data_IF_969592305454
#
_entry.id   IF_969592305454
#
_cell.length_a   1.000
_cell.length_b   1.000
_cell.length_c   1.000
_cell.angle_alpha   90.00
_cell.angle_beta   90.00
_cell.angle_gamma   90.00
#
_symmetry.space_group_name_H-M   'P 1'
#
loop_
_entity.id
_entity.type
_entity.pdbx_description
1 polymer ?
#
# COMPACT_ATOMS: atom_id res chain seq x y z
N UNK A 1 0.47 20.69 10.75
CA UNK A 1 0.03 19.88 9.71
C UNK A 1 0.87 18.72 9.56
N UNK A 2 0.80 17.59 9.53
CA UNK A 2 1.72 16.31 9.69
C UNK A 2 2.39 16.14 8.31
N UNK A 3 1.97 16.76 7.29
CA UNK A 3 3.12 16.71 6.32
C UNK A 3 2.65 18.30 5.73
N UNK A 4 4.03 18.80 5.97
CA UNK A 4 3.98 20.08 5.26
C UNK A 4 4.17 20.05 3.45
N UNK A 5 3.24 21.08 2.86
CA UNK A 5 3.36 21.01 1.40
C UNK A 5 2.58 19.79 0.60
N UNK A 6 1.95 19.19 1.31
CA UNK A 6 1.25 18.56 0.49
C UNK A 6 0.76 19.35 -1.07
N UNK A 7 0.23 20.30 -0.36
CA UNK A 7 -0.39 21.70 -2.02
C UNK A 7 0.53 22.18 -3.13
N UNK A 8 1.32 21.80 -2.38
CA UNK A 8 2.84 21.62 -3.46
C UNK A 8 2.59 20.77 -4.35
N UNK A 9 2.64 19.57 -4.15
CA UNK A 9 2.21 18.23 -4.83
C UNK A 9 1.05 17.84 -5.24
N UNK A 10 0.31 17.70 -4.65
CA UNK A 10 -1.55 17.56 -5.13
C UNK A 10 -2.43 19.00 -5.39
N UNK A 11 -3.46 18.94 -6.37
CA UNK A 11 -4.45 19.97 -6.74
C UNK A 11 -5.28 19.72 -5.94
N UNK A 12 -6.08 18.39 -5.23
CA UNK A 12 -7.59 18.22 -5.33
C UNK A 12 -6.88 18.22 -3.93
N UNK A 13 -8.38 18.75 -2.99
CA UNK A 13 -8.15 19.06 -1.65
C UNK A 13 -8.78 17.43 -1.18
N UNK A 14 -9.79 16.93 -2.11
CA UNK A 14 -9.86 15.16 -1.00
C UNK A 14 -8.73 14.89 -0.79
N UNK A 15 -7.99 14.72 -2.03
CA UNK A 15 -6.67 13.77 -1.80
C UNK A 15 -5.62 14.62 -0.85
N UNK A 16 -5.47 15.72 -0.88
CA UNK A 16 -4.31 16.52 0.45
C UNK A 16 -5.25 15.84 1.32
N UNK A 17 -6.62 16.01 1.98
CA UNK A 17 -6.62 15.52 2.92
C UNK A 17 -7.12 14.19 3.45
N UNK A 18 -7.12 13.36 2.44
CA UNK A 18 -6.57 11.72 2.34
C UNK A 18 -5.07 11.11 2.68
N UNK A 19 -4.06 12.06 1.90
CA UNK A 19 -3.17 11.61 2.27
C UNK A 19 -2.35 12.59 3.46
N UNK A 20 -2.97 13.34 4.26
CA UNK A 20 -2.50 14.02 5.53
C UNK A 20 -2.97 12.73 6.86
N UNK A 21 -4.17 11.93 6.50
CA UNK A 21 -4.71 11.29 7.07
C UNK A 21 -3.49 9.88 7.17
N UNK A 22 -3.92 9.83 5.51
CA UNK A 22 -2.89 8.15 5.63
C UNK A 22 -1.14 8.39 6.54
N UNK A 23 -0.84 9.62 6.23
CA UNK A 23 0.79 9.81 6.84
C UNK A 23 0.31 10.13 8.44
N UNK A 24 -0.80 10.21 9.31
CA UNK A 24 -0.77 10.36 10.48
C UNK A 24 -1.18 8.67 11.29
N UNK A 25 -2.08 7.89 10.00
CA UNK A 25 -1.89 6.45 10.42
C UNK A 25 -0.59 5.95 9.86
N UNK A 26 0.34 6.08 9.31
CA UNK A 26 2.04 5.61 9.52
C UNK A 26 2.41 6.05 10.48
N UNK A 27 2.41 7.18 10.90
CA UNK A 27 3.08 8.03 12.27
C UNK A 27 2.67 7.07 13.55
N UNK A 28 1.48 6.77 13.85
CA UNK A 28 0.54 5.83 14.93
C UNK A 28 1.40 4.30 14.43
N UNK A 29 1.44 3.68 13.73
CA UNK A 29 1.89 1.98 13.07
C UNK A 29 3.09 2.78 13.34
N UNK A 30 4.22 3.46 13.17
CA UNK A 30 5.62 3.76 13.36
C UNK A 30 6.14 3.85 14.76
N UNK A 31 5.20 4.36 15.50
CA UNK A 31 5.00 4.70 16.53
C UNK A 31 4.85 3.39 17.30
N UNK A 32 3.85 2.70 17.32
CA UNK A 32 3.45 1.16 17.63
C UNK A 32 4.67 0.49 17.27
N UNK A 33 5.21 0.15 16.24
CA UNK A 33 6.63 -0.81 15.76
C UNK A 33 7.56 -0.79 16.68
N UNK A 34 8.26 0.78 17.12
CA UNK A 34 9.06 1.12 17.78
C UNK A 34 9.03 0.24 19.51
N UNK A 35 7.92 0.18 19.78
CA UNK A 35 7.29 -0.37 21.31
C UNK A 35 6.58 -1.38 21.09
N UNK A 36 6.88 -2.56 19.86
CA UNK A 36 6.01 -3.37 20.21
C UNK A 36 6.32 -4.43 20.97
N UNK A 37 7.78 -4.29 21.31
CA UNK A 37 8.50 -5.28 22.10
C UNK A 37 8.44 -4.81 23.71
N UNK A 38 8.34 -3.29 24.40
CA UNK A 38 7.32 -3.15 25.65
C UNK A 38 6.55 -3.31 26.35
N UNK A 39 6.72 -4.33 27.47
CA UNK A 39 5.37 -5.07 27.96
C UNK A 39 5.12 -4.01 29.26
N UNK A 40 4.36 -3.12 28.79
CA UNK A 40 4.02 -2.00 30.56
C UNK A 40 2.70 -3.02 31.10
N UNK A 41 2.10 -3.58 30.47
CA UNK A 41 1.34 -4.45 30.99
C UNK A 41 1.47 -5.03 32.20
N UNK A 42 0.51 -5.51 33.13
CA UNK A 42 0.49 -6.45 33.92
C UNK A 42 -0.02 -7.89 33.77
N UNK A 43 -0.66 -7.80 32.81
CA UNK A 43 -1.01 -9.17 32.12
C UNK A 43 -0.51 -9.83 30.70
N UNK A 44 0.09 -9.22 30.36
CA UNK A 44 0.95 -9.18 28.54
C UNK A 44 0.07 -8.92 27.44
N UNK A 45 -0.91 -7.77 27.96
CA UNK A 45 -1.75 -7.76 26.71
C UNK A 45 -1.01 -6.36 26.37
N UNK A 46 -0.27 -5.43 26.62
CA UNK A 46 0.57 -4.41 26.18
C UNK A 46 1.44 -4.78 24.82
N UNK A 47 1.66 -6.14 24.56
CA UNK A 47 3.18 -6.64 23.78
C UNK A 47 2.34 -6.82 22.78
N UNK A 48 2.24 -6.12 21.82
CA UNK A 48 2.05 -5.95 20.45
C UNK A 48 3.05 -6.79 19.37
N UNK A 49 3.74 -7.36 19.88
CA UNK A 49 4.61 -8.44 19.05
C UNK A 49 4.11 -9.98 19.24
N UNK A 50 3.02 -10.21 19.67
CA UNK A 50 2.49 -11.22 19.81
C UNK A 50 1.65 -11.68 19.03
N UNK A 51 1.04 -13.41 18.37
CA UNK A 51 0.18 -13.31 17.58
C UNK A 51 -1.20 -12.56 17.82
N UNK A 52 -1.89 -12.70 17.25
CA UNK A 52 -3.73 -12.47 17.52
C UNK A 52 -3.92 -14.15 17.23
N UNK A 53 -4.86 -14.24 18.30
CA UNK A 53 -5.86 -15.54 18.43
C UNK A 53 -7.34 -15.95 17.05
N UNK A 54 -6.14 -14.94 15.61
CA UNK A 54 -7.16 -15.05 14.60
C UNK A 54 -6.02 -15.72 13.00
N UNK A 55 -6.95 -15.67 12.27
CA UNK A 55 -6.41 -15.92 11.35
C UNK A 55 -6.45 -15.76 9.93
N UNK A 56 -5.88 -14.59 9.30
CA UNK A 56 -6.21 -13.72 8.20
C UNK A 56 -7.03 -14.69 7.18
N UNK A 57 -7.71 -14.05 5.73
CA UNK A 57 -8.15 -14.21 4.84
C UNK A 57 -7.83 -15.27 3.64
N UNK A 58 -6.16 -15.17 4.08
CA UNK A 58 -5.22 -15.92 2.80
C UNK A 58 -4.85 -17.20 3.52
N UNK A 59 -4.98 -17.41 5.08
CA UNK A 59 -3.91 -18.43 5.64
C UNK A 59 -3.62 -18.23 6.56
N UNK A 60 -3.25 -17.15 7.01
CA UNK A 60 -1.64 -16.64 7.95
C UNK A 60 -2.17 -16.23 9.27
N UNK A 61 -1.23 -16.67 10.17
CA UNK A 61 -1.38 -16.24 11.47
C UNK A 61 -1.24 -14.74 11.92
N UNK A 62 -2.21 -13.63 12.77
CA UNK A 62 -2.09 -12.76 12.14
C UNK A 62 -1.52 -12.42 13.90
N UNK A 63 -0.79 -11.38 13.00
CA UNK A 63 -0.47 -10.89 14.65
C UNK A 63 -0.91 -9.32 14.95
N UNK A 64 -0.90 -9.48 16.28
CA UNK A 64 -1.42 -8.33 17.19
C UNK A 64 -0.72 -6.17 16.14
N UNK A 65 -0.37 -6.71 15.67
CA UNK A 65 0.10 -5.42 14.75
C UNK A 65 -0.25 -5.47 13.78
N UNK A 66 -0.66 -6.30 12.82
CA UNK A 66 -1.40 -6.75 11.74
C UNK A 66 -3.29 -5.80 11.63
N UNK A 67 -3.46 -6.75 13.25
CA UNK A 67 -4.73 -5.93 13.10
C UNK A 67 -5.26 -4.54 13.52
N UNK A 68 -4.11 -4.25 14.23
CA UNK A 68 -3.82 -2.75 14.69
C UNK A 68 -3.60 -1.75 13.55
N UNK A 69 -2.47 -1.82 12.68
CA UNK A 69 -2.28 -1.51 11.71
C UNK A 69 -3.31 -1.13 10.95
N UNK A 70 -4.07 -2.46 10.52
CA UNK A 70 -5.33 -2.26 9.78
C UNK A 70 -6.64 -1.38 10.22
N UNK A 71 -6.92 -1.36 11.79
CA UNK A 71 -7.67 -0.29 12.06
C UNK A 71 -7.39 0.95 12.27
N UNK A 72 -5.69 1.38 12.31
CA UNK A 72 -5.47 2.71 12.21
C UNK A 72 -5.99 2.81 10.86
N UNK A 73 -5.50 2.39 9.68
CA UNK A 73 -5.78 2.78 8.03
C UNK A 73 -7.62 2.84 8.14
N UNK A 74 -8.26 1.85 8.36
CA UNK A 74 -9.25 2.01 8.21
C UNK A 74 -10.12 3.34 8.98
N UNK A 75 -9.70 3.84 9.91
CA UNK A 75 -10.04 4.84 11.02
C UNK A 75 -9.83 6.06 9.97
N UNK A 76 -8.22 6.05 10.00
CA UNK A 76 -7.86 6.90 9.28
C UNK A 76 -8.18 7.47 7.55
N UNK A 77 -8.82 6.70 7.32
CA UNK A 77 -9.37 6.83 5.66
C UNK A 77 -11.22 6.88 5.98
N UNK A 78 -11.13 6.40 7.12
CA UNK A 78 -12.82 7.07 7.39
C UNK A 78 -12.88 8.98 7.53
N UNK A 79 -11.92 8.85 8.49
CA UNK A 79 -11.89 10.42 8.87
C UNK A 79 -11.62 11.18 7.86
N UNK A 80 -10.87 11.23 6.86
CA UNK A 80 -10.54 11.13 5.64
C UNK A 80 -11.39 12.27 5.01
N UNK A 81 -12.99 12.19 5.00
CA UNK A 81 -13.94 11.94 4.42
C UNK A 81 -13.74 12.12 3.24
N UNK A 82 -13.12 11.21 2.31
CA UNK A 82 -12.58 11.36 0.51
C UNK A 82 -12.81 10.08 0.40
N UNK A 83 -12.81 9.19 1.30
CA UNK A 83 -13.04 7.59 0.58
C UNK A 83 -14.53 7.20 0.33
N UNK A 84 -14.80 6.05 -0.14
CA UNK A 84 -16.17 5.50 -0.88
C UNK A 84 -15.77 4.33 -0.49
N UNK A 85 -14.53 3.21 0.01
CA UNK A 85 -14.22 2.42 -0.23
C UNK A 85 -13.16 1.56 0.32
N UNK A 86 -12.56 1.17 0.69
CA UNK A 86 -11.22 0.23 1.27
C UNK A 86 -11.31 -1.26 0.92
N UNK A 87 -10.06 -1.48 0.77
CA UNK A 87 -10.19 -2.70 0.20
C UNK A 87 -8.61 -2.90 1.15
N UNK A 88 -8.75 -4.12 1.95
CA UNK A 88 -7.38 -4.57 2.62
C UNK A 88 -6.91 -6.01 2.49
N UNK A 89 -5.44 -6.33 2.75
CA UNK A 89 -5.03 -7.66 2.52
C UNK A 89 -5.46 -8.18 3.87
N UNK A 90 -6.02 -7.59 5.29
CA UNK A 90 -6.70 -8.30 6.21
C UNK A 90 -7.87 -8.94 5.99
N UNK A 91 -8.43 -8.34 5.52
CA UNK A 91 -10.18 -8.51 5.01
C UNK A 91 -10.84 -9.21 4.22
N UNK A 92 -11.57 -10.52 3.75
CA UNK A 92 -12.22 -11.01 2.43
C UNK A 92 -12.93 -9.94 1.63
N UNK A 93 -13.85 -8.58 2.62
CA UNK A 93 -14.85 -8.30 1.74
C UNK A 93 -14.35 -6.55 1.97
N UNK A 94 -14.44 -6.27 0.68
CA UNK A 94 -14.14 -4.81 0.29
C UNK A 94 -14.84 -4.07 1.60
N UNK A 95 -14.92 -3.21 2.08
CA UNK A 95 -15.33 -1.90 2.87
C UNK A 95 -16.25 -0.82 2.35
N UNK A 96 -17.38 -0.76 2.63
CA UNK A 96 -18.63 0.03 1.89
C UNK A 96 -18.23 1.71 2.62
N UNK A 97 -17.87 2.48 2.77
CA UNK A 97 -17.72 3.70 3.67
C UNK A 97 -19.03 4.84 3.15
N UNK A 98 -20.06 4.18 2.39
CA UNK A 98 -20.78 5.35 2.46
C UNK A 98 -22.07 4.79 3.08
N UNK A 99 -22.64 6.34 3.39
CA UNK A 99 -23.12 6.19 4.33
C UNK A 99 -24.59 5.27 4.81
N UNK A 100 -24.84 4.34 5.05
CA UNK A 100 -26.02 3.28 5.71
C UNK A 100 -25.63 2.01 4.96
N UNK A 101 -23.82 1.92 4.83
CA UNK A 101 -23.07 0.43 4.58
C UNK A 101 -23.69 -0.20 6.07
N UNK A 102 -24.14 -0.44 7.10
CA UNK A 102 -23.62 -1.37 7.85
C UNK A 102 -24.06 -2.58 7.66
N UNK A 103 -23.11 -3.79 8.01
CA UNK A 103 -22.59 -5.04 8.03
C UNK A 103 -23.99 -5.95 7.86
N UNK A 104 -24.02 -6.10 6.95
CA UNK A 104 -24.38 -7.22 6.23
C UNK A 104 -24.30 -8.32 6.74
N UNK A 105 -24.26 -9.21 7.77
CA UNK A 105 -24.06 -9.98 8.73
C UNK A 105 -25.17 -10.46 9.37
N UNK A 106 -25.81 -11.52 8.61
CA UNK A 106 -27.20 -12.00 8.72
C UNK A 106 -27.27 -12.19 10.68
N UNK A 107 -28.46 -11.14 10.77
CA UNK A 107 -28.74 -11.34 12.42
C UNK A 107 -30.44 -11.62 11.86
N UNK A 108 -31.04 -12.97 12.67
CA UNK A 108 -32.24 -13.29 12.61
C UNK A 108 -33.37 -12.36 12.80
N UNK A 109 -34.47 -11.99 12.20
CA UNK A 109 -35.71 -11.57 12.53
C UNK A 109 -35.75 -11.27 14.39
N UNK A 110 -35.89 -10.08 14.77
CA UNK A 110 -37.25 -9.84 15.44
C UNK A 110 -38.02 -8.71 15.34
N UNK A 111 -39.34 -8.12 15.27
CA UNK A 111 -39.85 -6.96 15.15
C UNK A 111 -40.27 -6.31 16.36
N UNK A 112 -40.36 -5.19 15.87
CA UNK A 112 -40.22 -4.43 17.36
C UNK A 112 -40.40 -2.67 17.71
N UNK A 113 -41.33 -2.29 17.37
CA UNK A 113 -41.35 -0.71 17.85
C UNK A 113 -41.05 0.87 17.24
N UNK A 114 -41.16 1.32 16.93
CA UNK A 114 -40.82 3.09 16.49
C UNK A 114 -41.52 3.75 18.33
N UNK A 115 -40.42 4.71 18.51
CA UNK A 115 -41.15 5.88 18.91
C UNK A 115 -40.82 7.24 18.20
N UNK A 116 -42.04 8.00 18.58
CA UNK A 116 -42.10 9.27 17.70
C UNK A 116 -41.01 10.52 18.08
N UNK A 117 -41.18 11.54 17.16
CA UNK A 117 -40.64 12.55 17.19
C UNK A 117 -39.92 13.87 18.43
N UNK A 118 -39.02 14.93 19.16
CA UNK A 118 -39.21 15.66 19.43
C UNK A 118 -37.80 16.26 18.77
N UNK A 119 -38.10 17.93 18.02
CA UNK A 119 -37.27 18.69 18.02
C UNK A 119 -35.81 19.12 18.54
N UNK A 120 -35.01 19.15 18.12
CA UNK A 120 -33.95 20.56 18.38
C UNK A 120 -32.90 21.02 17.36
N UNK A 121 -33.42 21.20 16.22
CA UNK A 121 -32.48 22.17 15.35
C UNK A 121 -31.58 23.23 15.94
N UNK A 122 -30.48 23.63 16.39
CA UNK A 122 -29.41 24.39 15.83
C UNK A 122 -28.53 24.57 14.87
N UNK A 123 -28.87 25.49 14.16
CA UNK A 123 -28.09 25.52 12.74
C UNK A 123 -26.86 26.44 13.07
N UNK A 124 -25.25 26.45 12.88
CA UNK A 124 -24.54 27.13 13.14
C UNK A 124 -24.17 27.17 11.81
N UNK A 125 -23.91 28.26 11.56
CA UNK A 125 -23.59 29.23 9.88
C UNK A 125 -22.47 28.76 9.35
N UNK A 126 -21.38 27.20 9.68
CA UNK A 126 -20.59 27.22 9.26
C UNK A 126 -21.06 26.49 7.53
N UNK A 127 -20.40 27.36 6.32
CA UNK A 127 -20.40 26.73 5.09
C UNK A 127 -20.15 25.45 4.86
N UNK A 128 -20.39 24.01 5.10
CA UNK A 128 -19.90 23.12 5.34
C UNK A 128 -19.93 22.67 3.53
N UNK A 129 -18.64 23.00 3.01
CA UNK A 129 -18.28 22.19 1.90
C UNK A 129 -18.40 20.92 1.51
N UNK A 130 -19.59 20.09 0.46
CA UNK A 130 -20.06 19.31 0.77
C UNK A 130 -18.79 18.20 0.48
N UNK A 131 -19.15 17.30 1.20
CA UNK A 131 -18.02 16.02 1.28
C UNK A 131 -17.59 15.81 0.21
N UNK A 132 -17.28 15.65 -0.81
CA UNK A 132 -17.42 14.52 -2.34
C UNK A 132 -16.61 14.15 -1.91
N UNK A 133 -16.98 12.80 -1.29
CA UNK A 133 -16.41 11.06 -1.53
C UNK A 133 -15.67 10.78 -2.90
N UNK A 134 -14.61 10.73 -3.43
CA UNK A 134 -14.30 10.05 -4.63
C UNK A 134 -13.48 9.22 -4.55
N UNK A 135 -12.77 8.55 -3.37
CA UNK A 135 -11.92 7.25 -3.97
C UNK A 135 -12.13 6.34 -2.92
N UNK A 136 -11.28 5.28 -3.67
CA UNK A 136 -10.94 3.51 -3.08
C UNK A 136 -9.98 3.66 -2.93
N UNK A 137 -9.63 3.26 -1.79
CA UNK A 137 -8.13 2.84 -1.28
C UNK A 137 -7.97 1.26 -0.87
N UNK A 138 -7.00 0.74 -1.78
CA UNK A 138 -6.42 -0.70 -1.36
C UNK A 138 -5.16 -0.10 -0.80
N UNK A 139 -4.75 -1.15 0.30
CA UNK A 139 -3.84 -0.98 1.46
C UNK A 139 -3.27 -2.36 1.67
N UNK A 140 -2.10 -2.38 1.68
CA UNK A 140 -1.41 -3.24 2.85
C UNK A 140 -1.30 -2.47 4.26
N UNK A 141 -1.50 -2.93 4.94
CA UNK A 141 -1.43 -2.01 6.07
C UNK A 141 -0.05 -2.35 6.96
N UNK A 142 0.55 -3.46 6.65
CA UNK A 142 1.87 -3.93 7.33
C UNK A 142 2.51 -5.33 6.53
N UNK A 143 2.79 -4.76 5.29
CA UNK A 143 4.17 -5.25 4.25
C UNK A 143 5.23 -6.30 5.27
N UNK A 144 5.68 -7.49 5.52
CA UNK A 144 6.85 -7.84 5.87
C UNK A 144 6.48 -8.39 7.75
N UNK A 145 4.86 -8.04 7.82
CA UNK A 145 4.84 -8.13 9.56
C UNK A 145 5.80 -9.20 9.79
N UNK A 146 5.93 -10.79 9.16
CA UNK A 146 6.27 -11.80 9.74
C UNK A 146 8.41 -11.09 10.07
N UNK A 147 8.59 -9.67 9.84
CA UNK A 147 9.98 -9.38 10.46
C UNK A 147 10.13 -8.70 11.32
N UNK A 148 8.73 -8.12 11.62
CA UNK A 148 8.83 -6.93 13.01
C UNK A 148 9.52 -7.60 14.25
N UNK A 149 9.04 -9.39 14.54
CA UNK A 149 9.63 -9.62 15.60
C UNK A 149 10.98 -9.98 16.14
N UNK A 150 11.77 -9.57 14.35
CA UNK A 150 12.91 -9.75 14.10
C UNK A 150 13.97 -8.32 14.24
N UNK A 151 12.96 -7.11 14.19
CA UNK A 151 13.49 -5.18 14.47
C UNK A 151 13.97 -5.22 12.74
N UNK A 152 13.65 -6.30 11.82
CA UNK A 152 13.60 -5.63 10.49
C UNK A 152 13.06 -5.05 9.46
N UNK A 153 13.32 -3.80 8.78
CA UNK A 153 12.38 -2.93 8.46
C UNK A 153 11.39 -3.65 7.56
N UNK A 154 9.83 -2.77 7.69
CA UNK A 154 8.70 -3.30 7.06
C UNK A 154 7.93 -2.04 6.93
N UNK A 155 6.71 -2.00 6.38
CA UNK A 155 6.34 -0.99 5.93
C UNK A 155 4.45 -1.16 5.98
N UNK A 156 4.00 0.20 5.38
CA UNK A 156 2.52 0.07 4.90
C UNK A 156 2.62 0.55 3.28
N UNK A 157 1.55 -0.09 1.93
CA UNK A 157 1.72 0.27 1.24
C UNK A 157 0.13 0.20 0.45
N UNK A 158 -0.20 1.25 0.07
CA UNK A 158 -1.59 1.98 -0.63
C UNK A 158 -1.49 2.14 -1.92
N UNK A 159 -2.44 2.01 -2.49
CA UNK A 159 -2.63 2.47 -4.06
C UNK A 159 -4.49 3.09 -4.01
N UNK A 160 -4.43 4.28 -4.86
CA UNK A 160 -5.70 5.64 -4.50
C UNK A 160 -6.46 4.70 -6.00
N UNK A 161 -8.02 4.70 -6.20
CA UNK A 161 -8.09 4.71 -7.35
C UNK A 161 -9.33 5.94 -7.00
N UNK A 162 -9.77 7.12 -8.49
CA UNK A 162 -10.68 7.97 -8.68
C UNK A 162 -11.85 6.92 -8.63
N UNK A 163 -12.72 7.47 -7.92
CA UNK A 163 -14.38 6.83 -8.14
C UNK A 163 -15.35 8.40 -8.45
N UNK A 164 -15.67 8.17 -9.89
CA UNK A 164 -16.43 9.19 -10.22
C UNK A 164 -17.95 9.14 -9.78
N UNK A 165 -18.61 9.07 -8.42
CA UNK A 165 -19.79 9.90 -8.65
C UNK A 165 -20.42 10.07 -9.30
N UNK A 166 -21.67 9.42 -9.47
CA UNK A 166 -22.62 10.40 -10.67
C UNK A 166 -23.60 11.70 -9.78
N UNK A 167 -23.89 11.70 -9.09
CA UNK A 167 -24.64 12.58 -7.85
C UNK A 167 -25.28 11.39 -6.27
N UNK A 168 -26.06 12.57 -5.94
CA UNK A 168 -26.82 12.15 -5.16
C UNK A 168 -27.69 11.09 -5.78
N UNK A 169 -27.56 9.54 -5.04
CA UNK A 169 -28.41 8.66 -4.99
C UNK A 169 -27.41 7.21 -6.23
N UNK A 170 -26.38 7.21 -6.15
CA UNK A 170 -25.43 6.68 -6.93
C UNK A 170 -25.21 5.06 -6.24
N UNK A 171 -26.13 4.06 -6.87
CA UNK A 171 -26.24 2.58 -6.85
C UNK A 171 -25.92 1.74 -7.61
N UNK A 172 -24.65 2.30 -7.81
CA UNK A 172 -23.39 1.48 -8.50
C UNK A 172 -22.86 0.89 -7.28
N UNK A 173 -22.03 -0.51 -7.38
CA UNK A 173 -21.45 -0.92 -6.86
C UNK A 173 -19.90 -0.56 -6.57
N UNK A 174 -19.41 0.52 -6.02
CA UNK A 174 -18.23 0.95 -6.34
C UNK A 174 -16.79 -0.01 -6.14
N UNK A 175 -16.85 -1.48 -5.99
CA UNK A 175 -15.98 -2.75 -6.30
C UNK A 175 -16.33 -2.90 -7.15
N UNK A 176 -17.23 -2.92 -8.50
CA UNK A 176 -17.23 -3.11 -9.82
C UNK A 176 -16.76 -2.36 -10.67
N UNK A 177 -16.66 -0.92 -10.41
CA UNK A 177 -15.60 -0.10 -11.08
C UNK A 177 -14.35 -0.31 -10.63
N UNK A 178 -13.73 -1.01 -9.64
CA UNK A 178 -12.05 -1.23 -9.08
C UNK A 178 -11.97 -2.34 -10.00
N UNK A 179 -13.08 -3.63 -10.23
CA UNK A 179 -12.71 -4.93 -10.82
C UNK A 179 -12.63 -5.17 -12.32
N UNK A 180 -13.91 -4.17 -13.22
CA UNK A 180 -13.65 -4.75 -14.31
C UNK A 180 -14.19 -3.30 -15.18
N UNK A 181 -13.13 -2.28 -15.66
CA UNK A 181 -12.21 -2.97 -16.67
C UNK A 181 -10.84 -2.24 -15.99
N UNK A 182 -10.59 -2.02 -14.66
CA UNK A 182 -9.22 -1.82 -13.79
C UNK A 182 -7.97 -2.35 -14.08
N UNK A 183 -7.23 -1.78 -14.41
CA UNK A 183 -5.32 -2.13 -14.56
C UNK A 183 -4.98 -1.16 -13.40
N UNK A 184 -3.91 -1.51 -13.19
CA UNK A 184 -3.15 -1.11 -12.48
C UNK A 184 -2.48 0.79 -13.13
N UNK A 185 -3.17 1.22 -14.62
CA UNK A 185 -3.24 2.33 -15.09
C UNK A 185 -4.24 2.87 -14.07
N UNK A 186 -5.23 2.22 -13.54
CA UNK A 186 -6.46 3.52 -12.90
C UNK A 186 -5.66 3.96 -11.29
N UNK A 187 -4.57 3.69 -11.23
CA UNK A 187 -3.71 3.85 -10.00
C UNK A 187 -3.81 5.75 -10.41
N UNK A 188 -4.06 6.64 -9.26
CA UNK A 188 -4.02 7.59 -9.63
C UNK A 188 -2.97 8.36 -8.66
N UNK A 189 -2.73 7.68 -7.27
CA UNK A 189 -1.94 8.08 -7.08
C UNK A 189 -1.49 6.56 -5.99
N UNK A 190 -0.12 6.28 -5.48
CA UNK A 190 0.18 5.09 -4.90
C UNK A 190 1.32 5.85 -4.13
N UNK A 191 1.60 5.32 -2.61
CA UNK A 191 2.89 5.18 -2.18
C UNK A 191 3.03 4.19 -0.69
N UNK A 192 4.17 4.48 -0.29
CA UNK A 192 4.18 3.72 0.96
C UNK A 192 5.24 4.26 1.84
N UNK A 193 4.55 3.87 2.87
CA UNK A 193 5.83 4.15 4.21
C UNK A 193 6.96 3.21 4.97
N UNK A 194 7.74 3.15 4.71
CA UNK A 194 8.92 2.44 5.69
C UNK A 194 9.21 2.70 6.94
N UNK A 195 8.83 2.10 7.72
CA UNK A 195 9.21 1.71 9.31
C UNK A 195 10.86 1.00 8.89
N UNK A 196 12.15 1.56 8.63
CA UNK A 196 13.36 1.27 8.86
C UNK A 196 14.19 2.16 10.20
N UNK A 197 15.32 2.56 10.11
CA UNK A 197 15.78 3.40 10.50
C UNK A 197 15.30 4.51 11.19
N UNK A 198 14.54 5.14 9.85
CA UNK A 198 13.85 6.56 9.73
C UNK A 198 12.50 5.51 9.26
N UNK A 199 11.77 6.74 9.37
CA UNK A 199 9.96 6.29 9.03
C UNK A 199 10.45 7.52 7.80
N UNK A 200 10.08 6.73 6.56
CA UNK A 200 9.93 7.51 5.42
C UNK A 200 8.78 7.10 4.49
N UNK A 201 7.98 7.95 4.19
CA UNK A 201 6.57 7.93 3.49
C UNK A 201 6.66 8.72 1.93
N UNK A 202 6.43 7.59 0.56
CA UNK A 202 7.01 7.96 -0.33
C UNK A 202 5.94 8.12 -1.08
N UNK A 203 5.80 8.79 -2.11
CA UNK A 203 4.49 8.96 -3.02
C UNK A 203 4.72 9.10 -4.74
N UNK A 204 3.81 8.82 -5.32
CA UNK A 204 4.01 9.07 -6.82
C UNK A 204 2.40 9.41 -7.33
N UNK A 205 2.44 10.21 -8.25
CA UNK A 205 1.32 10.39 -8.84
C UNK A 205 1.08 9.99 -10.37
N UNK A 206 0.12 10.07 -11.14
CA UNK A 206 0.44 9.72 -12.19
C UNK A 206 0.23 11.31 -13.21
N UNK A 207 -0.39 12.15 -12.03
CA UNK A 207 -0.24 13.32 -13.09
C UNK A 207 0.95 14.21 -12.72
N UNK A 208 1.61 13.88 -11.60
CA UNK A 208 2.78 14.64 -11.52
C UNK A 208 4.04 14.23 -12.00
N UNK A 209 3.70 13.23 -12.26
CA UNK A 209 5.53 12.63 -13.11
C UNK A 209 6.70 12.59 -11.54
N UNK A 210 6.31 12.66 -10.88
CA UNK A 210 7.77 12.46 -9.95
C UNK A 210 7.24 11.68 -8.74
N UNK A 211 8.11 10.71 -8.17
CA UNK A 211 8.34 10.19 -6.96
C UNK A 211 8.98 11.56 -5.79
N UNK A 212 8.04 11.47 -4.38
CA UNK A 212 8.43 12.31 -3.71
C UNK A 212 8.80 11.85 -2.31
N UNK A 213 9.39 11.81 -1.10
CA UNK A 213 9.99 11.47 -0.18
C UNK A 213 10.11 11.95 1.05
N UNK A 214 9.21 11.63 2.04
CA UNK A 214 9.29 12.70 2.57
C UNK A 214 9.63 11.70 4.28
N UNK A 215 10.93 12.53 5.25
CA UNK A 215 11.41 11.81 6.40
C UNK A 215 10.93 12.29 7.85
N UNK A 216 9.63 11.10 8.35
CA UNK A 216 9.16 11.89 9.95
C UNK A 216 10.17 12.23 10.68
N UNK A 217 10.23 13.39 11.21
CA UNK A 217 11.14 13.81 12.56
C UNK A 217 10.14 13.71 13.96
N UNK A 218 10.94 12.98 14.28
CA UNK A 218 10.04 12.52 15.79
C UNK A 218 9.97 13.22 16.38
N UNK A 219 10.95 14.49 16.98
CA UNK A 219 11.22 15.24 17.95
C UNK A 219 9.78 16.80 17.85
N UNK A 220 9.41 16.69 16.10
CA UNK A 220 8.21 17.38 16.09
C UNK A 220 7.18 16.73 15.86
N UNK A 221 6.80 15.43 15.49
CA UNK A 221 5.90 14.73 14.73
C UNK A 221 5.60 15.13 13.23
N UNK A 222 6.14 15.54 12.79
CA UNK A 222 5.94 15.98 11.28
C UNK A 222 6.95 15.84 10.15
N UNK A 223 6.56 15.18 9.34
CA UNK A 223 7.28 14.85 7.89
C UNK A 223 7.49 15.84 7.14
N UNK A 224 8.78 15.62 6.89
CA UNK A 224 9.93 17.12 6.52
C UNK A 224 9.92 16.23 4.92
N UNK A 225 9.75 16.82 4.34
CA UNK A 225 10.41 16.83 2.40
C UNK A 225 12.24 16.45 2.44
N UNK A 226 12.44 15.33 2.33
CA UNK A 226 13.79 14.98 2.22
C UNK A 226 14.14 14.65 0.63
N UNK A 227 13.10 14.05 0.38
CA UNK A 227 13.33 14.06 -1.49
C UNK A 227 12.31 14.28 -2.47
N UNK A 228 12.51 15.40 -3.05
CA UNK A 228 11.68 16.37 -4.09
C UNK A 228 11.35 15.99 -5.40
N UNK A 229 12.68 14.65 -5.93
CA UNK A 229 12.46 14.68 -7.11
C UNK A 229 13.09 13.12 -7.37
N UNK A 230 12.30 11.82 -6.66
CA UNK A 230 13.37 10.43 -7.29
C UNK A 230 13.15 9.89 -8.53
N UNK A 231 14.04 10.06 -8.79
CA UNK A 231 14.70 8.76 -10.44
C UNK A 231 15.50 7.86 -9.96
N UNK A 232 14.70 6.38 -10.47
CA UNK A 232 15.76 5.32 -10.51
C UNK A 232 16.57 5.44 -11.35
N UNK A 233 18.10 5.28 -10.73
CA UNK A 233 19.13 5.22 -11.38
C UNK A 233 18.57 3.98 -12.91
N UNK A 234 19.24 4.18 -14.44
CA UNK A 234 18.77 3.43 -15.03
C UNK A 234 19.54 2.16 -15.09
N UNK A 235 20.66 2.45 -14.31
CA UNK A 235 21.44 0.52 -13.97
C UNK A 235 21.78 1.00 -12.81
N UNK A 236 21.07 -0.45 -11.73
CA UNK A 236 22.07 -0.65 -10.47
C UNK A 236 22.82 -1.71 -10.29
N UNK A 237 22.94 -1.80 -9.41
CA UNK A 237 23.90 -2.67 -8.84
C UNK A 237 23.87 -4.38 -7.56
N UNK A 238 22.20 -4.03 -7.99
CA UNK A 238 21.55 -4.92 -6.72
C UNK A 238 20.69 -5.76 -7.39
N UNK A 239 20.84 -7.41 -7.26
CA UNK A 239 19.25 -7.97 -7.11
C UNK A 239 19.01 -8.41 -6.14
N UNK A 240 17.57 -8.06 -5.79
CA UNK A 240 16.42 -8.42 -4.68
C UNK A 240 15.93 -9.90 -4.90
N UNK A 241 15.90 -11.08 -4.86
CA UNK A 241 14.99 -12.22 -4.66
C UNK A 241 15.37 -13.07 -3.87
N UNK A 242 14.53 -13.57 -3.55
CA UNK A 242 14.33 -14.99 -2.57
C UNK A 242 15.11 -15.98 -3.38
N UNK A 243 16.38 -16.48 -2.87
CA UNK A 243 17.23 -17.51 -3.84
C UNK A 243 16.44 -19.03 -3.64
N UNK A 244 16.44 -18.86 -1.67
CA UNK A 244 15.51 -20.35 -1.18
C UNK A 244 14.47 -21.13 -2.22
N UNK A 245 14.36 -20.38 -3.17
CA UNK A 245 12.64 -20.97 -4.14
C UNK A 245 13.75 -21.03 -5.68
N UNK A 246 14.60 -21.03 -5.65
CA UNK A 246 15.68 -21.38 -7.25
C UNK A 246 15.16 -22.67 -8.08
N UNK A 247 14.83 -23.17 -7.23
CA UNK A 247 14.25 -24.22 -7.55
C UNK A 247 12.87 -24.73 -8.61
N UNK A 248 12.14 -23.50 -8.31
CA UNK A 248 10.28 -23.36 -8.53
C UNK A 248 10.35 -22.54 -9.83
N UNK A 249 11.53 -21.92 -9.98
CA UNK A 249 12.04 -20.33 -10.84
C UNK A 249 12.09 -20.85 -12.86
N UNK A 250 11.62 -19.81 -13.48
CA UNK A 250 11.71 -20.34 -14.28
C UNK A 250 13.26 -20.54 -14.91
N UNK A 251 13.53 -21.10 -16.28
CA UNK A 251 15.08 -21.46 -16.29
C UNK A 251 15.71 -20.09 -17.16
N UNK A 252 14.63 -18.95 -17.29
CA UNK A 252 14.86 -17.37 -17.79
C UNK A 252 15.44 -16.60 -16.80
N UNK A 253 14.97 -17.10 -15.35
CA UNK A 253 14.83 -16.46 -13.66
C UNK A 253 16.06 -16.81 -13.93
N UNK A 254 16.52 -18.59 -13.55
CA UNK A 254 17.65 -18.95 -13.64
C UNK A 254 19.13 -18.41 -13.59
N UNK A 255 18.58 -18.21 -14.99
CA UNK A 255 19.61 -17.64 -16.09
C UNK A 255 20.16 -16.18 -15.76
N UNK A 256 19.43 -15.51 -15.61
CA UNK A 256 19.29 -14.07 -14.98
C UNK A 256 20.05 -13.96 -13.59
N UNK A 257 19.48 -14.71 -12.68
CA UNK A 257 20.75 -15.04 -11.17
C UNK A 257 21.82 -15.30 -11.33
N UNK A 258 22.08 -16.68 -12.00
CA UNK A 258 23.26 -17.18 -12.70
C UNK A 258 24.73 -15.65 -13.60
N UNK A 259 23.78 -14.88 -14.68
CA UNK A 259 24.65 -14.24 -14.79
C UNK A 259 25.01 -12.55 -13.73
N UNK A 260 23.84 -12.47 -12.75
CA UNK A 260 24.13 -11.93 -11.59
C UNK A 260 25.28 -12.12 -10.78
N UNK A 261 24.83 -14.01 -10.35
CA UNK A 261 26.61 -13.83 -9.26
C UNK A 261 27.99 -13.83 -9.97
N UNK A 262 27.99 -14.56 -11.59
CA UNK A 262 29.09 -14.31 -12.45
C UNK A 262 29.36 -12.57 -12.66
N UNK A 263 28.72 -11.83 -12.89
CA UNK A 263 28.80 -10.30 -12.93
C UNK A 263 29.91 -9.93 -11.41
N UNK A 264 30.95 -9.19 -11.88
CA UNK A 264 31.95 -8.96 -11.34
C UNK A 264 31.03 -7.61 -10.44
N UNK A 265 30.09 -6.94 -10.75
CA UNK A 265 29.40 -5.44 -10.73
C UNK A 265 27.95 -5.39 -9.61
N UNK A 266 27.58 -6.58 -9.70
CA UNK A 266 26.35 -7.08 -8.98
C UNK A 266 26.34 -7.57 -7.70
N UNK A 267 25.79 -6.93 -6.59
CA UNK A 267 25.48 -7.50 -5.23
C UNK A 267 24.11 -8.54 -5.16
N UNK A 268 23.75 -9.32 -4.25
CA UNK A 268 22.63 -10.32 -3.50
C UNK A 268 22.26 -9.11 -2.50
N UNK A 269 20.71 -8.46 -2.34
CA UNK A 269 20.32 -8.22 -1.03
C UNK A 269 18.66 -8.68 -1.23
N UNK A 270 18.41 -8.76 -0.41
CA UNK A 270 16.98 -9.46 0.32
C UNK A 270 16.68 -9.48 1.74
N UNK A 271 15.93 -8.41 1.96
CA UNK A 271 15.34 -7.89 2.98
C UNK A 271 14.61 -9.08 3.83
N UNK A 272 13.33 -8.83 2.36
CA UNK A 272 12.38 -10.03 3.07
C UNK A 272 11.24 -9.81 3.15
N UNK A 273 11.25 -7.85 3.00
CA UNK A 273 9.89 -7.14 3.53
C UNK A 273 10.20 -6.42 2.03
N UNK A 274 8.77 -6.59 1.00
CA UNK A 274 8.61 -5.63 -0.02
C UNK A 274 9.12 -4.36 -0.22
N UNK A 275 8.04 -3.81 0.78
CA UNK A 275 8.71 -1.71 0.88
C UNK A 275 10.08 -1.80 0.76
N UNK A 276 10.88 -2.47 1.65
CA UNK A 276 12.39 -2.26 2.53
C UNK A 276 12.55 -2.72 1.25
N UNK A 277 12.72 -3.68 0.12
CA UNK A 277 13.60 -4.07 -0.99
C UNK A 277 13.46 -2.93 -1.80
N UNK A 278 12.10 -2.66 -2.15
CA UNK A 278 11.24 -1.86 -3.38
C UNK A 278 12.23 -0.81 -2.86
N UNK A 279 12.39 0.32 -2.19
CA UNK A 279 12.62 1.54 -0.95
C UNK A 279 13.99 1.48 -1.47
N UNK A 280 15.13 0.65 -1.58
CA UNK A 280 16.45 0.30 -1.32
C UNK A 280 16.34 0.49 -3.50
N UNK A 281 15.83 -0.47 -3.93
CA UNK A 281 15.86 -0.58 -5.58
C UNK A 281 15.42 0.91 -5.91
N UNK A 282 14.72 1.37 -5.22
CA UNK A 282 14.00 2.68 -5.97
C UNK A 282 15.23 3.83 -5.74
N UNK A 283 16.08 4.12 -4.76
CA UNK A 283 16.93 4.88 -4.59
C UNK A 283 18.23 4.54 -5.35
N UNK A 284 18.99 3.15 -5.08
CA UNK A 284 19.86 2.56 -5.35
C UNK A 284 19.93 2.29 -6.68
N UNK A 285 18.78 1.43 -7.71
CA UNK A 285 18.76 1.11 -8.94
C UNK A 285 19.42 -0.53 -8.10
N UNK A 286 18.69 -0.95 -9.39
CA UNK A 286 19.07 -2.89 -10.02
C UNK A 286 17.86 -3.33 -9.83
N UNK A 287 17.44 -4.68 -9.28
CA UNK A 287 16.04 -5.46 -9.05
C UNK A 287 15.11 -5.37 -8.13
N UNK A 288 14.23 -5.48 -8.13
CA UNK A 288 13.51 -6.82 -7.26
C UNK A 288 12.90 -7.53 -7.65
N UNK A 289 12.61 -9.08 -7.59
CA UNK A 289 11.90 -9.97 -8.15
C UNK A 289 11.11 -10.78 -7.12
N UNK A 290 10.02 -11.22 -7.69
CA UNK A 290 8.77 -12.17 -7.07
C UNK A 290 8.42 -12.98 -7.95
N UNK A 291 8.93 -14.00 -8.53
CA UNK A 291 8.34 -14.73 -9.92
C UNK A 291 7.10 -15.89 -9.42
N UNK A 292 7.05 -16.38 -7.85
CA UNK A 292 6.11 -17.47 -7.63
C UNK A 292 4.63 -16.98 -7.74
N UNK A 293 3.99 -15.40 -8.31
CA UNK A 293 2.76 -15.01 -7.90
C UNK A 293 1.72 -15.17 -6.72
N UNK A 294 3.00 -14.27 -5.57
CA UNK A 294 2.13 -14.71 -4.42
C UNK A 294 1.61 -13.12 -4.02
N UNK A 295 2.34 -11.98 -4.37
CA UNK A 295 1.81 -10.69 -3.98
C UNK A 295 0.33 -10.43 -4.73
N UNK A 296 -0.38 -9.42 -4.11
CA UNK A 296 -1.44 -8.99 -4.53
C UNK A 296 -1.61 -7.74 -5.19
N UNK A 297 -2.17 -8.03 -6.40
CA UNK A 297 -2.29 -7.04 -7.53
C UNK A 297 -2.52 -5.51 -6.69
N UNK A 298 -3.94 -5.05 -6.34
CA UNK A 298 -4.31 -3.94 -6.02
C UNK A 298 -3.15 -3.37 -4.68
N UNK A 299 -2.77 -3.61 -3.96
CA UNK A 299 -2.27 -3.11 -2.78
C UNK A 299 -0.52 -3.94 -2.90
N UNK A 300 0.03 -4.13 -3.58
CA UNK A 300 1.43 -4.60 -3.47
C UNK A 300 1.86 -4.33 -4.75
N UNK A 301 1.58 -5.05 -5.75
CA UNK A 301 2.23 -5.07 -7.21
C UNK A 301 2.00 -3.69 -7.89
N UNK A 302 0.52 -3.23 -8.17
CA UNK A 302 0.69 -2.09 -8.74
C UNK A 302 1.01 -0.80 -8.29
N UNK A 303 1.12 -0.55 -6.61
CA UNK A 303 1.23 0.73 -5.91
C UNK A 303 2.65 0.51 -6.22
N UNK A 304 3.45 -0.24 -6.06
CA UNK A 304 5.26 -0.49 -6.58
C UNK A 304 5.44 -0.15 -7.98
N UNK A 305 5.07 -0.87 -8.87
CA UNK A 305 4.94 -0.72 -10.11
C UNK A 305 4.60 0.63 -10.84
N UNK A 306 3.89 1.32 -9.93
CA UNK A 306 3.41 3.09 -10.52
C UNK A 306 4.85 3.70 -9.93
N UNK A 307 5.03 3.59 -8.60
CA UNK A 307 6.22 3.79 -7.78
C UNK A 307 7.54 4.05 -9.17
N UNK A 308 7.94 2.54 -9.34
CA UNK A 308 9.03 2.50 -10.53
C UNK A 308 9.09 3.47 -12.25
N UNK A 309 7.43 3.11 -12.53
CA UNK A 309 7.38 3.62 -13.62
C UNK A 309 7.65 5.02 -13.79
N UNK A 310 6.68 5.78 -12.55
CA UNK A 310 7.02 6.90 -12.35
C UNK A 310 8.50 7.96 -12.59
N UNK A 311 9.35 6.54 -11.90
CA UNK A 311 10.28 7.05 -11.50
C UNK A 311 11.74 7.14 -12.75
N UNK A 312 11.06 6.29 -13.75
CA UNK A 312 11.97 6.31 -14.81
C UNK A 312 12.20 4.37 -15.12
N UNK A 313 12.03 4.12 -14.33
CA UNK A 313 12.19 2.43 -13.88
C UNK A 313 11.34 1.91 -15.36
N UNK A 314 11.30 0.50 -14.80
CA UNK A 314 10.75 -0.97 -15.56
C UNK A 314 9.89 -1.94 -14.59
N UNK A 315 8.62 -1.58 -14.34
CA UNK A 315 7.99 -3.67 -13.85
C UNK A 315 7.27 -4.47 -15.16
N UNK A 316 7.37 -5.20 -14.83
CA UNK A 316 6.74 -6.57 -15.66
C UNK A 316 6.09 -7.35 -15.18
N UNK A 317 5.23 -7.87 -15.24
CA UNK A 317 4.50 -9.62 -15.08
C UNK A 317 6.08 -10.79 -15.49
N UNK A 318 5.47 -11.91 -15.07
CA UNK A 318 6.35 -12.90 -15.40
C UNK A 318 5.76 -13.43 -16.82
N UNK A 319 4.64 -12.57 -17.55
CA UNK A 319 4.71 -12.83 -18.99
C UNK A 319 5.21 -11.62 -19.88
N UNK A 320 6.12 -10.79 -18.90
CA UNK A 320 6.99 -9.54 -19.79
C UNK A 320 5.85 -8.47 -20.16
N UNK A 321 4.55 -8.72 -20.18
CA UNK A 321 3.81 -7.73 -19.75
C UNK A 321 4.34 -6.25 -18.67
N UNK A 322 3.87 -4.95 -19.17
CA UNK A 322 4.12 -3.88 -17.63
C UNK A 322 2.76 -4.38 -16.69
N UNK A 323 3.42 -4.60 -15.63
CA UNK A 323 2.85 -4.87 -14.52
C UNK A 323 1.62 -4.08 -13.89
N UNK A 324 1.58 -2.82 -14.58
CA UNK A 324 0.42 -1.77 -14.81
C UNK A 324 -0.87 -1.97 -15.76
N UNK A 325 -0.41 -3.01 -16.88
CA UNK A 325 -1.38 -3.45 -18.00
C UNK A 325 -2.21 -4.45 -17.18
N UNK A 326 -1.98 -5.14 -16.22
CA UNK A 326 -2.53 -6.31 -15.69
C UNK A 326 -4.27 -5.68 -15.28
N UNK A 327 -5.22 -7.25 -16.05
CA UNK A 327 -6.59 -6.67 -15.32
C UNK A 327 -6.35 -7.74 -14.26
N UNK A 328 -7.69 -7.22 -13.55
CA UNK A 328 -7.76 -7.80 -12.26
C UNK A 328 -9.55 -7.89 -12.15
N UNK A 329 -9.38 -9.20 -11.60
CA UNK A 329 -11.01 -10.18 -11.89
C UNK A 329 -11.65 -10.09 -10.12
N UNK A 330 -10.67 -10.30 -9.28
CA UNK A 330 -10.92 -10.37 -7.53
C UNK A 330 -10.11 -8.99 -6.94
N UNK A 331 -10.05 -8.82 -5.91
CA UNK A 331 -9.70 -7.91 -5.04
C UNK A 331 -8.48 -8.41 -4.23
N UNK A 332 -8.81 -9.51 -3.98
CA UNK A 332 -7.17 -10.56 -3.50
C UNK A 332 -6.61 -11.12 -4.78
N UNK A 333 -6.79 -10.76 -5.99
CA UNK A 333 -5.68 -11.21 -7.22
C UNK A 333 -4.13 -11.61 -6.61
N UNK A 334 -3.85 -12.74 -6.99
CA UNK A 334 -1.93 -12.75 -6.65
C UNK A 334 -1.82 -12.51 -8.42
N UNK A 335 -0.26 -11.99 -7.98
CA UNK A 335 0.81 -11.28 -9.32
C UNK A 335 2.01 -11.93 -8.82
N UNK A 336 2.79 -12.30 -9.96
CA UNK A 336 3.99 -12.19 -10.24
C UNK A 336 4.78 -10.58 -10.19
N UNK A 337 5.81 -10.11 -9.97
CA UNK A 337 6.30 -9.24 -10.03
C UNK A 337 7.99 -8.88 -10.25
N UNK A 338 8.44 -8.45 -11.50
CA UNK A 338 9.75 -7.54 -11.60
C UNK A 338 9.49 -6.25 -11.43
N UNK A 339 10.84 -5.72 -11.13
CA UNK A 339 10.74 -4.38 -11.35
C UNK A 339 12.09 -3.46 -10.72
N UNK A 340 12.51 -2.66 -11.44
CA UNK A 340 13.67 -1.61 -10.79
C UNK A 340 14.50 -1.15 -12.13
N UNK A 341 15.65 -1.17 -12.05
CA UNK A 341 16.43 -0.04 -13.01
C UNK A 341 16.12 -0.69 -14.41
N UNK A 342 15.68 0.07 -15.38
CA UNK A 342 15.30 -0.41 -16.60
C UNK A 342 16.45 -0.90 -17.76
N UNK A 343 17.59 -0.63 -17.53
CA UNK A 343 18.56 -1.53 -18.30
C UNK A 343 18.54 -2.83 -17.39
N UNK A 344 18.60 -3.16 -16.28
CA UNK A 344 19.16 -4.48 -15.31
C UNK A 344 17.71 -4.95 -15.84
N UNK A 345 16.50 -4.33 -15.97
CA UNK A 345 15.26 -5.52 -16.43
C UNK A 345 15.34 -5.58 -17.66
N UNK A 346 15.72 -5.01 -18.89
CA UNK A 346 16.40 -5.25 -20.18
C UNK A 346 16.96 -6.72 -20.15
N UNK A 347 17.79 -7.05 -19.53
CA UNK A 347 18.68 -7.47 -19.44
C UNK A 347 18.00 -8.96 -18.93
N UNK A 348 17.04 -8.90 -17.60
CA UNK A 348 16.23 -9.77 -17.59
C UNK A 348 15.41 -10.39 -18.50
N UNK A 349 14.39 -9.40 -19.33
CA UNK A 349 13.83 -9.45 -20.37
C UNK A 349 14.24 -10.51 -21.28
N UNK A 350 15.89 -10.09 -21.75
CA UNK A 350 16.56 -11.24 -22.64
C UNK A 350 16.50 -12.37 -21.98
N UNK A 351 16.97 -12.61 -20.79
CA UNK A 351 17.02 -14.23 -20.52
C UNK A 351 15.60 -14.39 -20.06
N UNK A 352 14.76 -14.04 -19.90
CA UNK A 352 13.45 -14.23 -20.03
C UNK A 352 12.90 -14.48 -21.70
N UNK A 353 13.29 -14.11 -22.30
CA UNK A 353 13.03 -14.84 -23.82
C UNK A 353 11.66 -13.58 -24.42
N UNK A 354 11.88 -12.58 -23.47
CA UNK A 354 10.35 -11.46 -23.85
C UNK A 354 11.06 -10.46 -24.74
#
# INVERSE_FOLDING_TARGET
MMIERLEEEFSDPALIRLMAKIASACTEISDAIRVQAIDDSKDGSGNLSGRAESTNVQGEEQMKLDIYSHDVFVKACKESNSCVGLISEEVEEYIDLREGGGERGKRGEQEGLAPSSSSDQIHDGGQELGEEKKYIVAFDPLDGSSNVAYGVSVGSIFSVFEYKTTGEGDTRNPIEEVLKPQTGRNVMCAGYCVYGSSTDLVIATRKNTRVVGWTLDPSSNTYVKTRADISIPQRGKIYSINEGYEHKFSEGMKRYIRDCKESSSMTARYVGSMVADVHRTLLAGGTFHYPLGKLRMLYECFPMALMIEVAGGLSISDTGSNTLDSAVESIHERGAIHLGSKENMDDLKKCLRL
#
